data_IF_165029356258
#
_entry.id   IF_165029356258
#
_cell.length_a   1.000
_cell.length_b   1.000
_cell.length_c   1.000
_cell.angle_alpha   90.00
_cell.angle_beta   90.00
_cell.angle_gamma   90.00
#
_symmetry.space_group_name_H-M   'P 1'
#
loop_
_entity.id
_entity.type
_entity.pdbx_description
1 polymer ?
#
# COMPACT_ATOMS: atom_id res chain seq x y z
N UNK A 1 0.30 2.16 15.84
CA UNK A 1 0.92 1.14 15.61
C UNK A 1 1.38 -0.02 16.08
N UNK A 2 1.72 0.36 17.45
CA UNK A 2 3.32 0.48 17.96
C UNK A 2 3.44 -1.09 18.50
N UNK A 3 2.51 -2.06 18.24
CA UNK A 3 2.86 -3.15 18.60
C UNK A 3 1.67 -4.09 17.51
N UNK A 4 2.61 -3.87 16.14
CA UNK A 4 1.27 -4.75 15.59
C UNK A 4 2.88 -5.77 14.62
N UNK A 5 2.07 -6.97 14.58
CA UNK A 5 3.35 -7.93 14.22
C UNK A 5 3.79 -7.77 13.07
N UNK A 6 4.87 -7.44 12.24
CA UNK A 6 4.95 -6.81 10.78
C UNK A 6 4.50 -8.29 9.64
N UNK A 7 5.00 -7.81 8.57
CA UNK A 7 4.66 -8.77 7.41
C UNK A 7 5.60 -8.39 6.72
N UNK A 8 5.89 -9.42 6.37
CA UNK A 8 7.06 -9.34 4.41
C UNK A 8 6.18 -9.11 3.52
N UNK A 9 5.18 -9.15 3.16
CA UNK A 9 4.69 -9.23 1.93
C UNK A 9 3.34 -7.79 1.95
N UNK A 10 3.12 -6.97 1.13
CA UNK A 10 2.08 -6.14 0.71
C UNK A 10 0.77 -7.20 0.78
N UNK A 11 0.63 -8.08 -0.15
CA UNK A 11 -0.31 -9.20 -0.57
C UNK A 11 -0.30 -10.13 -0.44
N UNK A 12 -0.99 -11.09 0.04
CA UNK A 12 -1.26 -12.35 0.28
C UNK A 12 -0.70 -12.87 -1.82
N UNK A 13 -0.17 -13.92 -1.55
CA UNK A 13 0.08 -14.88 -3.36
C UNK A 13 -1.55 -14.82 -3.52
N UNK A 14 -2.56 -14.75 -4.19
CA UNK A 14 -3.29 -15.49 -5.23
C UNK A 14 -4.89 -15.15 -4.26
N UNK A 15 -4.41 -14.23 -3.84
CA UNK A 15 -5.76 -13.28 -3.08
C UNK A 15 -7.07 -12.80 -4.14
N UNK A 16 -8.24 -13.45 -4.70
CA UNK A 16 -9.07 -12.87 -5.79
C UNK A 16 -10.15 -11.77 -4.60
N UNK A 17 -9.79 -10.72 -4.85
CA UNK A 17 -10.72 -9.62 -4.23
C UNK A 17 -11.89 -9.62 -5.46
N UNK A 18 -12.88 -9.52 -4.77
CA UNK A 18 -14.31 -9.92 -5.06
C UNK A 18 -15.09 -8.49 -4.79
N UNK A 19 -15.59 -7.62 -5.27
CA UNK A 19 -16.78 -6.43 -4.99
C UNK A 19 -17.60 -7.16 -3.81
N UNK A 20 -18.34 -8.27 -3.79
CA UNK A 20 -19.14 -8.90 -3.20
C UNK A 20 -18.36 -10.17 -2.97
N UNK A 21 -18.00 -9.93 -1.55
CA UNK A 21 -16.77 -11.30 -0.98
C UNK A 21 -17.85 -12.03 0.13
N UNK A 22 -19.06 -11.83 0.05
CA UNK A 22 -20.04 -11.78 1.48
C UNK A 22 -20.33 -11.71 2.61
N UNK A 23 -18.98 -10.73 2.73
CA UNK A 23 -18.50 -10.11 4.43
C UNK A 23 -19.38 -9.28 4.55
N UNK A 24 -19.10 -8.53 5.68
CA UNK A 24 -20.07 -7.20 5.90
C UNK A 24 -19.17 -5.78 5.56
N UNK A 25 -20.20 -5.05 5.10
CA UNK A 25 -19.69 -3.45 4.67
C UNK A 25 -18.51 -2.77 5.83
N UNK A 26 -18.10 -2.31 5.32
CA UNK A 26 -17.59 -1.66 6.77
C UNK A 26 -17.49 0.28 6.58
N UNK A 27 -17.09 1.03 7.37
CA UNK A 27 -17.15 2.58 7.49
C UNK A 27 -16.47 2.73 5.52
N UNK A 28 -16.92 3.61 4.57
CA UNK A 28 -16.45 4.19 3.44
C UNK A 28 -15.08 5.28 3.70
N UNK A 29 -16.13 5.77 4.92
CA UNK A 29 -14.69 7.33 5.07
C UNK A 29 -13.76 6.59 5.73
N UNK A 30 -13.77 5.68 6.64
CA UNK A 30 -12.12 5.65 7.46
C UNK A 30 -11.30 4.45 6.23
N UNK A 31 -11.76 3.52 5.66
CA UNK A 31 -11.40 2.80 4.84
C UNK A 31 -11.13 3.95 3.14
N UNK A 32 -11.17 4.80 3.36
CA UNK A 32 -10.60 5.72 2.04
C UNK A 32 -9.69 6.54 2.23
N UNK A 33 -10.04 6.79 3.92
CA UNK A 33 -8.93 7.87 4.29
C UNK A 33 -7.09 6.48 4.58
N UNK A 34 -7.54 5.39 4.44
CA UNK A 34 -6.52 4.63 4.94
C UNK A 34 -5.85 4.06 3.34
N UNK A 35 -6.85 4.16 2.82
CA UNK A 35 -6.27 3.87 1.49
C UNK A 35 -5.56 5.08 0.34
N UNK A 36 -6.28 6.04 0.67
CA UNK A 36 -5.76 7.39 0.46
C UNK A 36 -4.07 7.62 0.70
N UNK A 37 -3.89 7.31 1.84
CA UNK A 37 -2.41 7.48 3.16
C UNK A 37 -1.52 6.91 2.39
N UNK A 38 -2.11 5.39 1.93
CA UNK A 38 -1.42 4.65 1.15
C UNK A 38 -1.19 4.66 -0.33
N UNK A 39 -1.79 5.53 -1.02
CA UNK A 39 -1.64 6.04 -2.68
C UNK A 39 -1.13 7.13 -2.18
N UNK A 40 -0.57 8.20 -1.27
CA UNK A 40 0.15 9.10 -1.32
C UNK A 40 1.38 9.13 -0.68
N UNK A 41 1.98 7.54 -0.32
CA UNK A 41 2.96 6.82 -0.12
C UNK A 41 3.84 6.26 -1.12
N UNK A 42 2.93 5.77 -2.19
CA UNK A 42 3.37 5.13 -3.55
C UNK A 42 4.25 6.28 -4.09
N UNK A 43 4.42 7.38 -3.83
CA UNK A 43 4.94 8.46 -4.19
C UNK A 43 6.76 8.08 -4.25
N UNK A 44 6.61 7.74 -2.73
CA UNK A 44 8.23 7.12 -1.98
C UNK A 44 8.66 5.51 -2.07
N UNK A 45 7.18 4.63 -2.02
CA UNK A 45 7.45 3.70 -2.31
C UNK A 45 6.40 2.64 -2.84
N UNK A 46 7.16 2.69 -4.24
CA UNK A 46 6.93 1.96 -5.18
C UNK A 46 6.29 0.16 -5.11
N UNK A 47 6.95 0.08 -4.15
CA UNK A 47 6.90 -1.28 -3.40
C UNK A 47 5.87 -1.47 -3.21
N UNK A 48 4.93 -0.95 -2.79
CA UNK A 48 2.77 -0.93 -2.36
C UNK A 48 2.22 -0.27 -3.27
N UNK A 49 2.88 0.02 -4.69
CA UNK A 49 1.83 0.58 -5.32
C UNK A 49 1.07 0.07 -5.96
N UNK A 50 1.02 -1.42 -6.25
CA UNK A 50 0.16 -2.09 -6.85
C UNK A 50 -1.05 -2.79 -5.69
N UNK A 51 -0.60 -2.84 -4.20
CA UNK A 51 -1.51 -3.05 -3.36
C UNK A 51 -2.17 -2.02 -2.88
N UNK A 52 -2.15 -0.88 -3.02
CA UNK A 52 -2.64 0.56 -2.97
C UNK A 52 -3.77 0.50 -4.05
N UNK A 53 -3.42 0.43 -5.12
CA UNK A 53 -4.14 0.49 -6.99
C UNK A 53 -5.27 -0.76 -6.53
N UNK A 54 -4.98 -1.92 -6.04
CA UNK A 54 -5.85 -2.65 -5.83
C UNK A 54 -7.19 -2.82 -5.26
N UNK A 55 -6.59 -1.70 -3.63
CA UNK A 55 -7.24 -1.68 -2.76
C UNK A 55 -8.32 -0.27 -3.12
N UNK A 56 -7.83 0.83 -4.07
CA UNK A 56 -8.58 1.76 -4.99
C UNK A 56 -9.94 1.42 -5.15
N UNK A 57 -9.84 0.30 -5.51
CA UNK A 57 -11.01 -0.15 -6.76
C UNK A 57 -12.28 -0.86 -5.98
N UNK A 58 -12.11 -0.35 -4.14
CA UNK A 58 -13.54 -0.99 -3.38
C UNK A 58 -13.80 0.52 -2.40
N UNK A 59 -12.97 1.38 -3.22
CA UNK A 59 -13.56 2.39 -2.10
C UNK A 59 -15.26 3.04 -2.31
N UNK A 60 -15.83 2.58 -3.12
CA UNK A 60 -17.06 3.09 -3.03
C UNK A 60 -18.05 2.12 -1.63
N UNK A 61 -17.70 0.92 -2.04
CA UNK A 61 -18.64 0.09 -1.35
C UNK A 61 -17.28 -1.02 -0.55
N UNK A 62 -16.47 -0.77 0.32
CA UNK A 62 -15.80 -1.79 1.08
C UNK A 62 -16.34 -2.36 2.07
N UNK A 63 -15.66 -3.90 2.06
CA UNK A 63 -15.80 -4.90 3.01
C UNK A 63 -15.51 -5.17 4.04
N UNK A 64 -15.18 -5.81 5.02
CA UNK A 64 -14.40 -6.04 6.35
C UNK A 64 -13.04 -6.78 5.48
N UNK A 65 -13.40 -7.52 4.70
CA UNK A 65 -12.37 -8.28 3.78
C UNK A 65 -11.08 -7.17 3.28
N UNK A 66 -11.91 -6.21 2.45
CA UNK A 66 -11.01 -5.09 1.50
C UNK A 66 -10.53 -4.48 2.78
N UNK A 67 -10.93 -4.05 4.27
CA UNK A 67 -10.24 -3.35 4.69
C UNK A 67 -9.36 -3.99 6.14
N UNK A 68 -9.17 -5.81 5.66
CA UNK A 68 -8.66 -6.54 6.74
C UNK A 68 -6.83 -6.67 5.83
N UNK A 69 -7.44 -6.44 4.73
CA UNK A 69 -6.25 -6.57 3.14
C UNK A 69 -5.51 -5.42 3.67
N UNK A 70 -5.84 -3.85 3.81
CA UNK A 70 -6.00 -2.48 4.02
C UNK A 70 -4.64 -2.82 5.40
N UNK A 71 -5.15 -3.06 6.38
CA UNK A 71 -4.42 -3.18 7.66
C UNK A 71 -3.29 -4.13 7.12
N UNK A 72 -3.34 -5.05 6.75
CA UNK A 72 -2.12 -6.20 6.40
C UNK A 72 -1.11 -4.89 5.56
N UNK A 73 -0.70 -4.05 4.55
CA UNK A 73 -0.24 -3.11 4.16
C UNK A 73 0.05 -2.33 4.92
N UNK A 74 -0.37 -1.77 5.62
CA UNK A 74 -0.12 -0.72 6.65
C UNK A 74 1.15 -1.71 7.61
N UNK A 75 0.73 -3.03 7.87
CA UNK A 75 1.49 -4.39 8.74
C UNK A 75 2.77 -4.21 8.27
N UNK A 76 2.74 -4.02 6.73
CA UNK A 76 4.02 -4.05 6.15
C UNK A 76 4.69 -2.78 5.84
N UNK A 77 4.21 -1.82 5.65
CA UNK A 77 4.71 -0.75 5.53
C UNK A 77 5.21 -0.24 7.27
N UNK A 78 4.91 -0.65 8.39
CA UNK A 78 5.73 -0.29 9.67
C UNK A 78 6.54 -1.56 9.98
N UNK A 79 6.59 -2.67 9.17
CA UNK A 79 7.74 -3.78 9.29
C UNK A 79 8.94 -3.00 8.54
N UNK A 80 8.95 -2.08 7.55
CA UNK A 80 9.54 -1.51 6.72
C UNK A 80 9.59 -0.04 6.60
N UNK A 81 9.76 0.48 7.32
CA UNK A 81 9.83 2.25 7.40
C UNK A 81 10.96 2.28 7.01
N UNK A 82 12.13 1.94 6.82
CA UNK A 82 13.49 2.00 6.37
C UNK A 82 13.70 1.82 4.75
N UNK A 83 12.04 1.46 4.27
CA UNK A 83 12.22 1.29 2.15
C UNK A 83 11.83 2.56 2.14
N UNK A 84 12.16 3.10 0.97
CA UNK A 84 11.74 4.19 -0.08
C UNK A 84 12.86 4.74 -0.93
N UNK A 85 11.95 5.26 -1.25
CA UNK A 85 13.16 5.86 -2.41
C UNK A 85 13.20 7.48 -1.64
N UNK A 86 14.49 8.25 -1.85
CA UNK A 86 15.22 9.07 -1.22
C UNK A 86 15.51 10.27 -2.61
N UNK A 87 14.76 11.30 -2.08
CA UNK A 87 14.97 12.25 -3.46
C UNK A 87 16.38 13.45 -2.59
N UNK A 88 17.22 13.56 -3.17
CA UNK A 88 18.50 14.53 -3.00
C UNK A 88 18.30 15.54 -3.96
N UNK A 89 18.81 16.59 -4.04
CA UNK A 89 19.11 17.35 -4.98
C UNK A 89 20.61 17.40 -4.83
N UNK A 90 20.86 17.20 -6.68
CA UNK A 90 22.34 17.33 -7.20
C UNK A 90 22.57 18.19 -7.44
N UNK A 91 23.72 19.41 -6.76
CA UNK A 91 24.29 20.37 -6.81
C UNK A 91 25.01 20.52 -8.30
N UNK A 92 25.43 19.46 -8.85
CA UNK A 92 26.53 19.20 -10.45
C UNK A 92 24.94 18.72 -11.19
N UNK A 93 25.17 19.47 -12.11
CA UNK A 93 23.51 19.60 -13.40
C UNK A 93 24.12 18.50 -14.34
N UNK A 94 24.88 17.16 -13.49
CA UNK A 94 25.37 16.01 -14.31
C UNK A 94 23.69 14.77 -13.95
N UNK A 95 22.92 14.08 -15.15
CA UNK A 95 21.88 13.62 -15.01
C UNK A 95 22.86 12.15 -14.33
N UNK A 96 22.52 11.35 -13.63
CA UNK A 96 22.61 10.00 -13.38
C UNK A 96 21.71 9.11 -13.21
N UNK A 97 21.65 8.13 -14.32
CA UNK A 97 20.45 6.75 -14.49
C UNK A 97 20.89 6.15 -13.67
N UNK A 98 20.54 4.88 -13.40
CA UNK A 98 20.67 3.65 -12.76
C UNK A 98 19.56 2.62 -13.53
N UNK A 99 19.93 1.72 -13.91
CA UNK A 99 19.43 0.64 -14.74
C UNK A 99 19.32 -1.10 -14.08
N UNK A 100 18.31 -1.01 -13.47
CA UNK A 100 17.95 -3.31 -12.92
C UNK A 100 17.80 -3.46 -14.37
N UNK A 101 18.08 -4.66 -13.88
CA UNK A 101 18.02 -6.24 -15.15
C UNK A 101 16.87 -6.91 -14.56
N UNK A 102 15.83 -7.25 -14.72
CA UNK A 102 14.81 -8.04 -14.73
C UNK A 102 15.13 -9.65 -14.89
#
# INVERSE_FOLDING_TARGET
>A
MDNSKPVSTPLVLHEKLSKRDGSVYVDASQYRSVVGSLLYLTATRPDIMYAASLLSRFMSSPTQLHFAIAKRVLRYVNGTSDYGLWFEKIDSGSLVGYSDSD
#
